data_IF_809762479367
#
_entry.id   IF_809762479367
#
_cell.length_a   1.000
_cell.length_b   1.000
_cell.length_c   1.000
_cell.angle_alpha   90.00
_cell.angle_beta   90.00
_cell.angle_gamma   90.00
#
_symmetry.space_group_name_H-M   'P 1'
#
loop_
_entity.id
_entity.type
_entity.pdbx_description
1 polymer ?
#
# COMPACT_ATOMS: atom_id res chain seq x y z
N UNK A 1 14.80 8.43 19.48
CA UNK A 1 16.55 8.85 19.52
C UNK A 1 16.69 8.37 17.89
N UNK A 2 17.49 9.23 17.19
CA UNK A 2 18.00 9.17 15.83
C UNK A 2 19.21 8.23 15.93
N UNK A 3 19.46 6.70 15.83
CA UNK A 3 20.23 5.97 15.15
C UNK A 3 20.88 6.05 14.04
N UNK A 4 21.89 6.06 14.13
CA UNK A 4 23.03 5.90 12.78
C UNK A 4 23.37 4.64 12.65
N UNK A 5 23.23 4.02 11.68
CA UNK A 5 23.22 3.25 10.10
C UNK A 5 23.47 3.25 9.31
N UNK A 6 25.14 2.90 9.28
CA UNK A 6 26.13 2.86 8.15
C UNK A 6 25.67 1.67 6.90
N UNK A 7 25.10 2.57 5.43
CA UNK A 7 24.67 1.88 4.81
C UNK A 7 25.73 1.90 3.84
N UNK A 8 26.33 0.70 3.02
CA UNK A 8 27.22 0.94 1.88
C UNK A 8 26.40 0.32 0.94
N UNK A 9 26.55 1.11 0.18
CA UNK A 9 25.96 1.49 -1.57
C UNK A 9 26.69 1.28 -2.17
N UNK A 10 26.30 0.33 -3.25
CA UNK A 10 27.14 -0.59 -4.22
C UNK A 10 27.25 1.11 -5.37
N UNK A 11 28.45 1.10 -5.71
CA UNK A 11 28.69 1.78 -6.66
C UNK A 11 27.83 2.62 -7.43
N UNK A 12 27.22 1.31 -8.68
CA UNK A 12 26.16 1.32 -9.34
C UNK A 12 24.96 2.36 -9.11
N UNK A 13 24.41 2.14 -7.69
CA UNK A 13 23.18 2.67 -7.18
C UNK A 13 23.43 4.05 -6.66
N UNK A 14 24.60 4.26 -5.93
CA UNK A 14 25.11 5.62 -5.81
C UNK A 14 24.87 6.49 -7.01
N UNK A 15 25.66 6.24 -7.92
CA UNK A 15 25.55 6.73 -9.25
C UNK A 15 24.52 7.18 -10.27
N UNK A 16 23.21 5.90 -9.71
CA UNK A 16 21.77 6.42 -10.38
C UNK A 16 21.34 7.44 -8.71
N UNK A 17 21.37 7.75 -7.91
CA UNK A 17 20.72 8.15 -6.74
C UNK A 17 20.82 9.61 -6.97
N UNK A 18 22.52 9.78 -7.06
CA UNK A 18 22.79 11.41 -7.23
C UNK A 18 22.28 12.45 -7.93
N UNK A 19 22.10 11.79 -9.58
CA UNK A 19 21.14 13.04 -10.00
C UNK A 19 19.64 12.76 -10.11
N UNK A 20 19.29 11.67 -9.04
CA UNK A 20 17.75 11.71 -9.20
C UNK A 20 17.53 12.71 -7.67
N UNK A 21 17.84 13.28 -7.31
CA UNK A 21 18.27 13.47 -5.83
C UNK A 21 18.65 14.96 -6.06
N UNK A 22 19.58 15.48 -6.85
CA UNK A 22 19.95 16.44 -7.78
C UNK A 22 18.71 17.30 -8.52
N UNK A 23 17.97 16.50 -9.47
CA UNK A 23 16.69 16.66 -9.73
C UNK A 23 15.24 17.03 -9.00
N UNK A 24 15.13 16.22 -7.68
CA UNK A 24 14.85 16.21 -6.98
C UNK A 24 15.20 17.76 -5.60
N UNK A 25 16.25 18.60 -6.14
CA UNK A 25 16.54 19.45 -5.14
C UNK A 25 17.04 19.17 -3.83
N UNK A 26 17.49 18.01 -3.77
CA UNK A 26 17.87 17.39 -2.28
C UNK A 26 19.25 16.96 -2.57
N UNK A 27 19.84 16.57 -1.47
CA UNK A 27 20.66 15.69 -1.00
C UNK A 27 20.49 14.45 -0.78
N UNK A 28 21.46 13.67 -1.36
CA UNK A 28 21.55 12.38 -1.62
C UNK A 28 21.67 11.66 -0.30
N UNK A 29 21.48 11.92 0.68
CA UNK A 29 20.86 11.25 2.00
C UNK A 29 19.30 11.93 1.93
N UNK A 30 18.90 12.80 2.25
CA UNK A 30 17.83 13.08 2.38
C UNK A 30 16.89 12.09 1.56
N UNK A 31 17.40 12.19 0.03
CA UNK A 31 16.70 11.55 -1.02
C UNK A 31 16.48 10.04 -0.72
N UNK A 32 17.31 9.52 0.12
CA UNK A 32 17.48 8.62 0.44
C UNK A 32 16.68 7.66 1.28
N UNK A 33 16.59 8.98 2.89
CA UNK A 33 15.72 8.44 4.11
C UNK A 33 14.10 9.28 3.36
N UNK A 34 13.80 9.67 2.51
CA UNK A 34 12.60 9.80 2.20
C UNK A 34 12.08 8.60 1.04
N UNK A 35 13.24 8.28 0.35
CA UNK A 35 12.84 6.49 -0.55
C UNK A 35 12.61 5.14 0.48
N UNK A 36 12.89 5.62 2.03
CA UNK A 36 13.09 3.87 2.69
C UNK A 36 11.47 4.70 3.41
N UNK A 37 11.27 5.93 3.34
CA UNK A 37 10.35 5.93 4.32
C UNK A 37 8.98 5.71 3.56
N UNK A 38 9.00 5.81 2.00
CA UNK A 38 8.02 5.51 1.52
C UNK A 38 7.77 3.68 1.24
N UNK A 39 9.15 3.52 1.22
CA UNK A 39 9.25 1.68 1.48
C UNK A 39 8.81 1.19 2.49
N UNK A 40 8.45 1.87 3.52
CA UNK A 40 8.16 1.33 4.78
C UNK A 40 6.70 1.42 4.66
N UNK A 41 5.95 2.82 4.53
CA UNK A 41 4.73 3.15 4.35
C UNK A 41 4.15 1.59 3.33
N UNK A 42 4.48 1.47 2.35
CA UNK A 42 4.54 0.49 1.42
C UNK A 42 4.11 -0.82 1.96
N UNK A 43 5.27 -0.93 2.39
CA UNK A 43 5.09 -2.75 2.90
C UNK A 43 4.54 -2.84 4.26
N UNK A 44 4.48 -1.62 5.05
CA UNK A 44 2.89 -1.55 6.33
C UNK A 44 1.72 -1.85 5.42
N UNK A 45 1.16 -0.95 4.60
CA UNK A 45 -0.20 -1.08 4.13
C UNK A 45 -0.29 -2.05 3.21
N UNK A 46 0.34 -2.52 2.89
CA UNK A 46 0.67 -3.89 2.00
C UNK A 46 0.96 -5.17 3.14
N UNK A 47 1.36 -5.45 4.20
CA UNK A 47 1.20 -6.47 5.13
C UNK A 47 -0.36 -6.07 6.06
N UNK A 48 -0.70 -5.17 6.04
CA UNK A 48 -2.11 -4.81 6.57
C UNK A 48 -2.80 -5.54 5.43
N UNK A 49 -2.75 -4.91 4.38
CA UNK A 49 -3.84 -5.24 3.51
C UNK A 49 -4.08 -6.89 3.10
N UNK A 50 -2.82 -7.39 3.22
CA UNK A 50 -2.76 -9.12 3.23
C UNK A 50 -3.30 -9.82 4.43
N UNK A 51 -2.74 -8.88 5.76
CA UNK A 51 -3.73 -9.64 6.83
C UNK A 51 -5.30 -9.54 7.08
N UNK A 52 -5.86 -8.80 6.43
CA UNK A 52 -7.25 -8.07 6.22
C UNK A 52 -7.78 -9.34 5.33
N UNK A 53 -7.49 -9.38 4.23
CA UNK A 53 -7.43 -10.05 2.79
C UNK A 53 -7.56 -11.57 3.55
N UNK A 54 -6.62 -12.23 4.29
CA UNK A 54 -6.62 -13.47 4.90
C UNK A 54 -7.64 -14.12 5.87
N UNK A 55 -7.70 -12.96 6.91
CA UNK A 55 -9.02 -12.66 7.89
C UNK A 55 -10.48 -13.06 7.12
N UNK A 56 -10.69 -12.21 6.04
CA UNK A 56 -11.75 -12.29 5.13
C UNK A 56 -11.87 -13.80 4.43
N UNK A 57 -10.83 -14.35 3.56
CA UNK A 57 -10.93 -15.44 3.33
C UNK A 57 -11.34 -16.56 4.72
N UNK A 58 -10.88 -16.21 5.20
CA UNK A 58 -11.30 -17.22 6.50
C UNK A 58 -12.72 -17.30 6.70
N UNK A 59 -12.98 -16.25 6.84
CA UNK A 59 -14.80 -15.69 7.42
C UNK A 59 -15.68 -16.27 6.45
N UNK A 60 -15.24 -16.32 5.25
CA UNK A 60 -16.01 -16.42 3.94
C UNK A 60 -15.79 -18.17 4.29
N UNK A 61 -14.18 -18.74 4.16
CA UNK A 61 -14.49 -20.08 4.01
C UNK A 61 -15.35 -20.92 5.28
N UNK A 62 -15.52 -19.98 6.50
CA UNK A 62 -16.34 -20.55 7.70
C UNK A 62 -17.85 -20.47 7.87
N UNK A 63 -18.21 -19.07 7.34
CA UNK A 63 -19.53 -19.03 7.12
C UNK A 63 -20.28 -19.14 5.82
N UNK A 64 -19.33 -19.11 4.65
CA UNK A 64 -20.00 -19.12 3.25
C UNK A 64 -20.43 -18.22 3.21
N UNK A 65 -20.49 -17.34 3.14
CA UNK A 65 -20.57 -15.86 2.75
C UNK A 65 -20.05 -14.60 2.56
N UNK A 66 -20.03 -14.43 1.34
CA UNK A 66 -19.21 -13.40 0.45
C UNK A 66 -20.28 -12.11 0.30
N UNK A 67 -19.30 -11.83 -1.15
CA UNK A 67 -20.68 -10.25 -1.57
C UNK A 67 -20.14 -10.83 -3.05
N UNK A 68 -21.77 -10.22 -3.65
CA UNK A 68 -21.88 -10.23 -5.30
C UNK A 68 -20.76 -8.68 -6.19
N UNK A 69 -19.89 -9.78 -6.89
CA UNK A 69 -18.97 -8.96 -7.92
C UNK A 69 -19.59 -7.29 -8.28
N UNK A 70 -20.89 -7.87 -9.10
CA UNK A 70 -21.51 -6.83 -9.71
C UNK A 70 -21.80 -5.39 -8.28
N UNK A 71 -21.95 -6.41 -7.44
CA UNK A 71 -22.29 -5.21 -6.39
C UNK A 71 -21.82 -4.24 -5.83
N UNK A 72 -20.40 -4.80 -5.53
CA UNK A 72 -19.32 -4.46 -5.24
C UNK A 72 -18.83 -3.11 -6.52
N UNK A 73 -18.80 -3.75 -7.50
CA UNK A 73 -18.25 -2.99 -8.37
C UNK A 73 -19.00 -1.56 -8.59
N UNK A 74 -20.18 -1.86 -8.47
CA UNK A 74 -21.25 -0.90 -8.11
C UNK A 74 -20.98 0.35 -7.55
N UNK A 75 -21.31 -0.48 -6.13
CA UNK A 75 -20.93 0.35 -5.01
C UNK A 75 -19.46 1.07 -5.43
N UNK A 76 -18.53 0.72 -5.83
CA UNK A 76 -17.21 1.32 -5.54
C UNK A 76 -17.19 2.16 -6.56
N UNK A 77 -18.03 2.22 -7.65
CA UNK A 77 -18.03 3.35 -8.76
C UNK A 77 -18.58 4.51 -8.18
N UNK A 78 -19.75 4.06 -7.59
CA UNK A 78 -20.71 5.76 -6.81
C UNK A 78 -20.02 6.29 -5.82
N UNK A 79 -19.27 5.14 -5.02
CA UNK A 79 -18.33 6.12 -4.18
C UNK A 79 -17.49 6.75 -4.86
N UNK A 80 -16.46 6.56 -5.78
CA UNK A 80 -16.06 7.19 -6.39
C UNK A 80 -16.18 8.53 -7.46
N UNK A 81 -17.66 8.78 -7.68
CA UNK A 81 -18.57 9.69 -8.16
C UNK A 81 -19.09 10.45 -7.12
N UNK A 82 -18.37 10.25 -5.97
CA UNK A 82 -18.96 11.14 -4.77
C UNK A 82 -20.69 11.35 -4.10
N UNK A 83 -21.12 9.63 -4.68
CA UNK A 83 -22.51 9.03 -4.25
C UNK A 83 -22.20 9.17 -2.76
N UNK A 84 -23.05 8.84 -2.41
CA UNK A 84 -23.46 7.94 -0.70
C UNK A 84 -24.22 6.52 -1.10
N UNK A 85 -23.71 5.61 -1.76
CA UNK A 85 -24.66 4.21 -1.86
C UNK A 85 -24.52 3.54 -0.34
N UNK A 86 -25.94 2.42 -0.62
CA UNK A 86 -25.18 1.78 0.56
C UNK A 86 -24.16 0.59 0.44
N UNK A 87 -24.29 0.06 1.01
CA UNK A 87 -23.06 -1.02 1.43
C UNK A 87 -23.38 -2.37 0.69
N UNK A 88 -22.86 -3.13 -0.16
CA UNK A 88 -23.26 -4.37 -0.35
C UNK A 88 -23.95 -5.86 0.71
N UNK A 89 -24.75 -6.42 0.53
CA UNK A 89 -24.95 -7.29 1.41
C UNK A 89 -24.42 -8.41 1.45
N UNK A 90 -23.87 -9.48 2.18
CA UNK A 90 -22.88 -10.40 2.07
C UNK A 90 -24.55 -11.38 1.24
N UNK A 91 -23.99 -12.35 0.55
CA UNK A 91 -24.88 -13.03 -0.13
C UNK A 91 -23.99 -15.01 0.06
N UNK A 92 -25.05 -15.44 0.62
CA UNK A 92 -24.40 -17.21 0.36
C UNK A 92 -23.90 -17.84 -0.77
N UNK A 93 -22.87 -18.13 -0.69
CA UNK A 93 -22.02 -18.52 -1.88
C UNK A 93 -22.61 -20.31 -2.37
#
# INVERSE_FOLDING_TARGET
MAATTTLKLPEPLKARIVPLAEAAGKSPHAWMIEALEERVAQSEAYAAFMAEALEADRQMTETGEGYDADEVHAYLKAVVAGKKPEFPKPVKL
#
